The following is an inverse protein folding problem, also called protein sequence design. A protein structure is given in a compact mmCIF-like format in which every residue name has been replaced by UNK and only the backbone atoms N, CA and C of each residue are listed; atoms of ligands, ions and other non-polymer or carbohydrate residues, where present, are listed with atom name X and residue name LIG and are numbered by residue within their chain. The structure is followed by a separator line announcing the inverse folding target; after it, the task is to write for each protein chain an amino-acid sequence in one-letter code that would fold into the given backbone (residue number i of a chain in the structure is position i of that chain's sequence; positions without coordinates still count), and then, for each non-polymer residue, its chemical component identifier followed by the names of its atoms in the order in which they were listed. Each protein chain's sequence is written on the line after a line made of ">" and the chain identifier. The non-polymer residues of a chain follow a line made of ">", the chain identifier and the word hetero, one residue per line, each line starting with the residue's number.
data_IF_619448605300
#
_entry.id   IF_619448605300
#
_cell.length_a   1.000
_cell.length_b   1.000
_cell.length_c   1.000
_cell.angle_alpha   90.00
_cell.angle_beta   90.00
_cell.angle_gamma   90.00
#
_symmetry.space_group_name_H-M   'P 1'
#
loop_
_entity.id
_entity.type
_entity.pdbx_description
1 polymer ?
#
# COMPACT_ATOMS: atom_id res chain seq x y z
N UNK A 1 -0.87 9.90 30.36
CA UNK A 1 -2.45 10.38 29.48
C UNK A 1 -3.16 10.72 30.19
N UNK A 2 -4.01 11.39 28.84
CA UNK A 2 -5.38 11.71 29.20
C UNK A 2 -6.36 11.24 28.12
N UNK A 3 -7.03 10.24 27.87
CA UNK A 3 -8.47 9.69 26.93
C UNK A 3 -9.30 10.68 26.91
N UNK A 4 -10.15 10.81 25.49
CA UNK A 4 -11.42 10.39 25.71
C UNK A 4 -12.55 9.35 25.69
N UNK A 5 -13.23 9.09 26.32
CA UNK A 5 -13.85 7.74 26.56
C UNK A 5 -15.31 8.30 25.79
N UNK A 6 -16.11 7.17 25.12
CA UNK A 6 -17.28 6.89 24.38
C UNK A 6 -17.88 5.69 24.41
N UNK A 7 -19.15 5.48 24.80
CA UNK A 7 -19.69 4.26 25.09
C UNK A 7 -20.83 4.09 23.55
N UNK A 8 -20.71 3.00 23.38
CA UNK A 8 -21.85 2.86 22.14
C UNK A 8 -22.58 2.09 22.73
N UNK A 9 -24.35 2.42 22.08
CA UNK A 9 -24.94 1.37 22.50
C UNK A 9 -24.68 -0.52 22.17
N UNK A 10 -25.32 -1.48 23.01
CA UNK A 10 -26.59 -1.24 24.12
C UNK A 10 -25.45 -0.84 25.15
N UNK A 11 -24.56 -0.29 25.80
CA UNK A 11 -24.22 0.96 26.83
C UNK A 11 -24.87 1.91 27.01
N UNK A 12 -25.02 2.56 28.49
CA UNK A 12 -25.61 3.69 28.36
C UNK A 12 -24.55 4.52 27.69
N UNK A 13 -25.11 5.77 27.14
CA UNK A 13 -24.11 6.96 26.51
C UNK A 13 -23.57 7.33 27.15
N UNK A 14 -21.94 7.37 27.76
CA UNK A 14 -21.26 8.24 28.31
C UNK A 14 -19.96 9.13 27.82
N UNK A 15 -19.69 10.39 27.64
CA UNK A 15 -18.34 10.75 27.01
C UNK A 15 -17.90 11.57 28.29
N UNK A 16 -16.36 10.95 28.39
CA UNK A 16 -15.69 11.61 29.61
C UNK A 16 -13.99 11.12 28.94
N UNK A 17 -13.42 12.11 29.99
CA UNK A 17 -12.03 12.30 30.24
C UNK A 17 -11.37 11.29 30.60
N UNK A 18 -10.26 10.18 30.74
CA UNK A 18 -10.44 9.41 31.56
C UNK A 18 -8.65 9.66 31.84
N UNK A 19 -8.06 9.24 33.05
CA UNK A 19 -7.26 9.63 33.64
C UNK A 19 -6.03 7.83 33.24
N UNK A 20 -5.32 7.66 32.44
CA UNK A 20 -4.67 6.55 31.83
C UNK A 20 -2.62 6.67 32.06
N UNK A 21 -2.30 5.09 32.21
CA UNK A 21 -0.54 5.25 32.62
C UNK A 21 -0.07 4.43 31.31
N UNK A 22 0.82 4.99 30.88
CA UNK A 22 0.92 4.14 29.57
C UNK A 22 2.09 3.01 29.82
N UNK A 23 2.05 2.34 30.76
CA UNK A 23 2.96 1.19 31.20
C UNK A 23 1.88 0.37 30.97
N UNK A 24 0.69 0.40 30.77
CA UNK A 24 -0.42 -1.45 30.74
C UNK A 24 -1.20 -1.13 29.55
N UNK A 25 -1.04 -2.70 29.28
CA UNK A 25 -1.90 -3.57 28.18
C UNK A 25 -2.91 -3.09 27.90
N UNK A 26 -3.09 -3.31 26.33
CA UNK A 26 -4.82 -2.55 26.19
C UNK A 26 -6.05 -3.61 27.91
N UNK A 27 -5.40 -4.83 27.72
CA UNK A 27 -6.76 -6.00 28.44
C UNK A 27 -6.39 -5.16 30.26
N UNK A 28 -5.44 -4.29 30.64
CA UNK A 28 -5.00 -4.01 31.72
C UNK A 28 -5.73 -2.05 31.83
N UNK A 29 -5.95 -1.41 30.79
CA UNK A 29 -6.90 -0.60 30.61
C UNK A 29 -7.88 -0.64 30.03
N UNK A 30 -9.12 -1.97 29.59
CA UNK A 30 -10.06 -2.49 30.10
C UNK A 30 -10.29 -2.72 31.22
N UNK A 31 -9.66 -3.39 31.98
CA UNK A 31 -9.84 -3.82 33.74
C UNK A 31 -10.12 -2.61 34.45
N UNK A 32 -9.15 -1.42 34.27
CA UNK A 32 -9.22 -0.23 34.89
C UNK A 32 -10.43 0.85 34.52
N UNK A 33 -11.04 0.61 33.33
CA UNK A 33 -12.15 1.44 32.68
C UNK A 33 -14.01 0.20 33.51
N UNK A 34 -13.82 -0.96 33.74
CA UNK A 34 -14.51 -1.10 34.47
C UNK A 34 -14.39 -1.28 35.47
N UNK A 35 -13.28 -0.81 36.38
CA UNK A 35 -13.44 -0.67 37.89
C UNK A 35 -13.61 0.65 38.77
N UNK A 36 -13.11 1.59 37.54
CA UNK A 36 -13.39 3.25 37.45
C UNK A 36 -14.38 3.64 37.02
N UNK A 37 -15.16 3.32 35.65
CA UNK A 37 -16.08 3.75 35.20
C UNK A 37 -17.55 3.57 35.75
N UNK A 38 -18.19 4.04 36.50
CA UNK A 38 -19.81 3.98 37.19
C UNK A 38 -20.55 3.32 36.16
N UNK A 39 -20.80 3.58 34.84
CA UNK A 39 -21.28 3.30 33.84
C UNK A 39 -21.28 1.58 33.45
N UNK A 40 -20.23 1.26 33.40
CA UNK A 40 -20.15 -0.35 32.95
C UNK A 40 -19.76 -0.92 34.41
N UNK A 41 -19.48 -0.80 35.42
CA UNK A 41 -19.65 -0.88 36.64
C UNK A 41 -21.37 -1.57 36.75
N UNK A 42 -22.02 -0.83 36.90
CA UNK A 42 -23.55 -0.70 36.88
C UNK A 42 -24.20 -1.98 35.85
N UNK A 43 -23.21 -1.62 35.08
CA UNK A 43 -23.72 -2.57 34.04
C UNK A 43 -23.12 -4.32 34.04
N UNK A 44 -22.19 -4.76 35.06
CA UNK A 44 -21.39 -5.95 35.73
C UNK A 44 -20.71 -6.44 34.52
N UNK A 45 -20.47 -5.46 33.33
CA UNK A 45 -19.48 -6.16 32.23
C UNK A 45 -17.84 -6.42 32.67
N UNK A 46 -17.74 -7.11 32.23
CA UNK A 46 -15.90 -8.01 32.36
C UNK A 46 -15.21 -7.28 31.31
N UNK A 47 -14.14 -7.37 31.77
CA UNK A 47 -12.81 -6.63 31.01
C UNK A 47 -12.79 -7.43 29.18
N UNK A 48 -12.96 -8.62 29.46
CA UNK A 48 -12.54 -9.48 28.12
C UNK A 48 -14.61 -9.62 27.21
N UNK A 49 -15.64 -8.81 28.06
CA UNK A 49 -16.79 -8.47 27.35
C UNK A 49 -16.82 -7.11 26.30
N UNK A 50 -14.96 -6.15 26.56
CA UNK A 50 -15.21 -4.78 25.69
C UNK A 50 -14.11 -4.90 25.01
N UNK A 51 -14.96 -4.52 24.03
CA UNK A 51 -14.11 -4.33 22.73
C UNK A 51 -13.93 -2.47 22.71
N UNK A 52 -12.43 -2.75 22.40
CA UNK A 52 -12.23 -0.85 22.27
C UNK A 52 -12.03 -0.63 21.44
N UNK A 53 -12.43 0.41 20.63
CA UNK A 53 -11.95 1.15 19.17
C UNK A 53 -11.19 2.46 18.99
N UNK A 54 -9.87 2.70 18.33
CA UNK A 54 -9.33 3.95 17.73
C UNK A 54 -9.46 3.90 16.41
N UNK A 55 -10.43 4.91 15.82
CA UNK A 55 -10.49 5.61 14.90
C UNK A 55 -11.31 4.52 13.86
N UNK A 56 -12.10 3.67 14.51
CA UNK A 56 -12.89 2.51 14.16
C UNK A 56 -11.69 1.22 13.72
N UNK A 57 -10.79 1.00 14.25
CA UNK A 57 -9.51 -0.38 14.59
C UNK A 57 -10.02 -0.87 15.83
N UNK A 58 -10.50 -2.20 15.85
CA UNK A 58 -10.26 -3.14 17.18
C UNK A 58 -9.05 -3.06 18.16
N UNK A 59 -8.73 -2.56 18.92
CA UNK A 59 -7.35 -2.66 19.71
C UNK A 59 -7.52 -3.88 20.67
N UNK A 60 -6.37 -5.02 20.08
CA UNK A 60 -6.30 -6.07 20.66
C UNK A 60 -5.55 -6.12 22.28
N UNK A 61 -6.13 -7.14 22.81
CA UNK A 61 -5.94 -6.99 24.37
C UNK A 61 -4.44 -7.45 24.95
N UNK A 62 -3.75 -8.35 23.85
CA UNK A 62 -1.88 -8.67 23.83
C UNK A 62 -1.45 -7.19 23.35
N UNK A 63 -1.75 -6.12 22.77
CA UNK A 63 -1.14 -5.43 22.29
C UNK A 63 -0.79 -3.88 23.20
N UNK A 64 0.80 -3.98 23.32
CA UNK A 64 1.09 -2.71 24.80
C UNK A 64 0.46 -1.27 24.06
N UNK A 65 0.37 -0.46 24.92
CA UNK A 65 -0.60 0.75 24.54
C UNK A 65 0.25 1.92 24.46
N UNK A 66 2.02 0.92 24.77
CA UNK A 66 2.86 2.20 24.05
C UNK A 66 3.00 2.21 22.76
N UNK A 67 3.10 3.32 22.12
CA UNK A 67 2.86 3.93 20.85
C UNK A 67 1.40 3.85 19.68
N UNK A 68 0.29 2.78 20.89
CA UNK A 68 -0.85 3.07 19.75
C UNK A 68 -1.69 4.31 20.23
N UNK A 69 -1.55 4.34 21.62
CA UNK A 69 -2.89 5.08 21.85
C UNK A 69 -1.87 6.21 22.30
N UNK A 70 -2.33 7.59 22.01
CA UNK A 70 -1.62 8.87 22.19
C UNK A 70 -2.63 9.71 23.25
N UNK A 71 -2.00 10.50 23.60
CA UNK A 71 -3.04 11.71 24.59
C UNK A 71 -3.91 12.31 23.70
N UNK A 72 -4.98 12.49 24.43
CA UNK A 72 -6.26 13.19 23.98
C UNK A 72 -7.16 12.20 22.54
N UNK A 73 -6.69 10.98 23.09
CA UNK A 73 -7.32 9.99 21.69
C UNK A 73 -8.61 9.73 21.83
N UNK A 74 -9.76 9.30 21.08
CA UNK A 74 -10.86 9.28 21.15
C UNK A 74 -10.85 7.92 21.35
N UNK A 75 -10.86 6.77 22.56
CA UNK A 75 -11.75 5.39 22.48
C UNK A 75 -13.24 5.59 22.71
N UNK A 76 -13.62 4.25 21.45
CA UNK A 76 -15.00 4.02 21.73
C UNK A 76 -14.87 2.84 21.96
N UNK A 77 -15.69 2.62 23.61
CA UNK A 77 -16.09 1.21 24.34
C UNK A 77 -17.63 0.46 23.61
N UNK A 78 -17.13 -0.25 23.02
CA UNK A 78 -18.54 -1.49 22.78
C UNK A 78 -18.46 -2.85 23.87
N UNK A 79 -19.56 -3.02 23.68
CA UNK A 79 -20.01 -4.11 24.68
C UNK A 79 -19.99 -5.56 23.40
N UNK A 80 -18.99 -6.48 23.43
CA UNK A 80 -18.81 -7.41 22.67
C UNK A 80 -20.06 -8.37 23.52
N UNK A 81 -21.19 -8.58 22.99
CA UNK A 81 -21.95 -9.91 22.88
C UNK A 81 -21.17 -11.02 22.63
N UNK A 82 -21.30 -11.74 24.21
CA UNK A 82 -20.14 -13.14 24.02
C UNK A 82 -20.52 -14.35 22.86
N UNK A 83 -19.75 -13.62 21.81
CA UNK A 83 -19.73 -14.91 20.97
C UNK A 83 -18.70 -16.16 21.94
N UNK A 84 -19.44 -16.66 22.98
CA UNK A 84 -18.64 -18.06 23.21
C UNK A 84 -17.96 -18.87 22.27
N UNK A 85 -16.42 -18.49 21.98
CA UNK A 85 -15.94 -19.54 20.96
C UNK A 85 -15.93 -21.06 21.84
N UNK A 86 -17.16 -21.73 22.15
CA UNK A 86 -17.45 -23.14 22.24
C UNK A 86 -16.41 -23.70 21.04
N UNK A 87 -15.42 -23.32 20.38
CA UNK A 87 -14.74 -24.44 19.64
C UNK A 87 -16.28 -26.02 19.79
N UNK A 88 -16.84 -26.15 18.53
CA UNK A 88 -17.69 -27.03 18.83
C UNK A 88 -16.64 -28.66 18.69
N UNK A 89 -16.70 -29.22 20.07
CA UNK A 89 -16.05 -30.61 19.99
C UNK A 89 -16.86 -31.12 19.15
N UNK A 90 -16.10 -31.90 17.74
CA UNK A 90 -16.50 -32.95 17.24
C UNK A 90 -17.29 -34.15 17.81
N UNK A 91 -18.40 -34.07 17.84
CA UNK A 91 -18.54 -35.46 18.70
C UNK A 91 -18.55 -36.42 17.88
N UNK A 92 -17.43 -37.50 18.10
CA UNK A 92 -17.10 -38.58 17.62
C UNK A 92 -17.82 -39.64 18.04
N UNK A 93 -18.73 -40.07 17.15
CA UNK A 93 -19.55 -41.29 17.19
C UNK A 93 -18.94 -42.12 17.29
N UNK A 94 -19.56 -42.34 18.55
CA UNK A 94 -19.28 -43.79 19.49
C UNK A 94 -20.06 -44.94 18.61
N UNK A 95 -18.76 -45.99 17.86
CA UNK A 95 -19.29 -47.04 17.12
C UNK A 95 -18.63 -48.09 17.77
N UNK A 96 -19.44 -49.16 18.94
CA UNK A 96 -19.17 -50.40 19.01
C UNK A 96 -18.35 -50.37 19.78
N UNK A 97 -18.54 -51.51 21.16
CA UNK A 97 -17.84 -52.65 21.73
C UNK A 97 -17.90 -53.91 21.05
N UNK A 98 -17.10 -54.48 20.58
CA UNK A 98 -16.73 -55.89 20.79
C UNK A 98 -15.02 -56.24 21.69
N UNK A 99 -15.34 -57.05 22.75
CA UNK A 99 -14.25 -57.88 23.14
C UNK A 99 -13.42 -58.62 22.35
N UNK A 100 -12.03 -58.00 22.63
CA UNK A 100 -11.11 -59.31 22.46
C UNK A 100 -10.24 -59.22 23.22
N UNK A 101 -9.47 -60.56 23.70
CA UNK A 101 -8.23 -60.67 24.96
C UNK A 101 -7.24 -61.22 24.20
N UNK A 102 -6.23 -60.35 25.13
CA UNK A 102 -4.87 -61.33 25.55
C UNK A 102 -3.82 -60.71 24.16
N UNK A 103 -2.84 -59.88 24.51
CA UNK A 103 -1.54 -60.40 24.09
C UNK A 103 -0.42 -58.90 25.12
N UNK A 104 0.33 -59.82 25.69
CA UNK A 104 1.66 -58.74 26.30
C UNK A 104 2.45 -59.12 25.16
N UNK A 105 2.91 -57.84 24.89
CA UNK A 105 4.59 -57.50 24.07
C UNK A 105 4.91 -56.22 24.15
N UNK A 106 6.14 -56.58 25.78
CA UNK A 106 7.26 -55.19 25.91
C UNK A 106 7.87 -54.59 24.72
N UNK A 107 8.19 -53.43 24.76
CA UNK A 107 10.02 -53.22 24.18
C UNK A 107 9.82 -52.38 23.35
N UNK A 108 10.01 -50.39 23.65
CA UNK A 108 11.19 -49.59 22.96
C UNK A 108 10.68 -48.77 21.88
N UNK A 109 11.00 -47.39 21.66
CA UNK A 109 11.66 -46.59 21.12
C UNK A 109 10.82 -45.82 20.41
N UNK A 110 10.87 -44.43 20.54
CA UNK A 110 11.36 -42.75 20.07
C UNK A 110 11.35 -43.08 18.29
N UNK A 111 10.08 -42.46 17.88
CA UNK A 111 10.51 -40.68 17.33
C UNK A 111 10.03 -39.89 17.05
N UNK A 112 9.82 -39.29 16.99
CA UNK A 112 8.87 -38.12 16.66
C UNK A 112 8.93 -37.84 14.88
N UNK A 113 8.12 -38.06 14.49
CA UNK A 113 8.20 -36.68 13.30
C UNK A 113 6.16 -36.60 12.80
N UNK A 114 5.72 -35.43 13.16
CA UNK A 114 4.87 -34.50 12.90
C UNK A 114 5.09 -33.65 11.55
N UNK A 115 4.52 -34.03 10.20
CA UNK A 115 4.80 -32.96 9.00
C UNK A 115 3.15 -33.28 8.32
N UNK A 116 2.35 -32.04 9.02
CA UNK A 116 1.55 -31.47 8.35
C UNK A 116 2.14 -30.08 7.50
N UNK A 117 1.80 -30.67 6.38
CA UNK A 117 1.61 -30.14 5.06
C UNK A 117 -0.15 -29.45 5.03
N UNK A 118 0.05 -28.25 4.66
CA UNK A 118 -0.80 -27.12 4.00
C UNK A 118 -1.58 -26.00 4.87
N UNK A 119 -1.36 -24.60 4.37
CA UNK A 119 -2.58 -24.11 3.42
C UNK A 119 -2.83 -23.57 2.28
N UNK A 120 -3.13 -23.68 1.64
CA UNK A 120 -3.34 -22.00 0.60
C UNK A 120 -4.54 -21.20 0.73
N UNK A 121 -4.45 -19.98 0.49
CA UNK A 121 -5.03 -19.06 -0.42
C UNK A 121 -4.61 -17.95 -0.67
N UNK A 122 -4.85 -16.95 -1.75
CA UNK A 122 -5.70 -16.20 -2.17
C UNK A 122 -6.65 -15.05 -1.05
N UNK A 123 -6.40 -13.88 -0.89
CA UNK A 123 -7.07 -12.80 -1.02
C UNK A 123 -6.42 -11.12 -1.47
N UNK A 124 -7.34 -11.10 -2.55
CA UNK A 124 -8.66 -10.10 -2.65
C UNK A 124 -8.50 -8.54 -2.23
N UNK A 125 -7.92 -7.66 -3.06
CA UNK A 125 -7.99 -6.54 -3.20
C UNK A 125 -9.81 -5.66 -3.49
N UNK A 126 -9.05 -5.02 -2.27
CA UNK A 126 -10.77 -4.14 -1.93
C UNK A 126 -10.12 -2.94 -1.84
N UNK A 127 -10.95 -1.68 -2.30
CA UNK A 127 -10.58 -0.23 -2.58
C UNK A 127 -11.80 -0.16 -1.85
N UNK A 128 -11.51 1.13 -1.08
CA UNK A 128 -12.94 2.56 -0.71
C UNK A 128 -12.05 3.47 0.10
N UNK A 129 -11.83 4.68 -0.26
CA UNK A 129 -12.96 5.94 -0.57
C UNK A 129 -13.51 7.00 0.81
N UNK A 130 -12.58 7.66 1.26
CA UNK A 130 -12.71 8.52 2.39
C UNK A 130 -14.18 9.13 2.48
N UNK A 131 -14.98 9.47 3.68
CA UNK A 131 -15.70 10.26 3.85
C UNK A 131 -15.80 11.48 4.40
N UNK A 132 -16.64 12.43 3.97
CA UNK A 132 -16.49 13.66 4.76
C UNK A 132 -17.67 14.08 5.38
N UNK A 133 -17.28 14.83 6.77
CA UNK A 133 -18.24 15.13 7.55
C UNK A 133 -19.45 16.64 7.35
N UNK A 134 -20.59 16.22 7.92
CA UNK A 134 -21.79 17.02 8.24
C UNK A 134 -21.35 18.73 8.73
N UNK A 135 -22.39 19.70 8.40
CA UNK A 135 -22.92 21.07 8.59
C UNK A 135 -23.96 21.13 8.33
N UNK A 136 -24.81 21.61 8.69
CA UNK A 136 -26.34 21.79 9.17
C UNK A 136 -26.74 23.70 8.77
N UNK A 137 -27.87 23.97 8.96
CA UNK A 137 -29.28 24.02 8.11
C UNK A 137 -29.47 25.93 7.77
N UNK A 138 -29.87 26.11 6.33
CA UNK A 138 -30.68 27.27 6.32
C UNK A 138 -31.34 27.75 4.98
N UNK A 139 -32.54 27.98 5.63
CA UNK A 139 -33.79 28.86 4.71
C UNK A 139 -34.30 29.18 3.67
N UNK A 140 -35.22 29.10 3.61
CA UNK A 140 -36.32 29.04 1.94
C UNK A 140 -36.00 29.88 0.95
N UNK A 141 -36.01 29.53 -0.73
CA UNK A 141 -36.23 29.88 -1.70
C UNK A 141 -36.55 29.50 -2.83
N UNK A 142 -37.23 30.23 -3.60
CA UNK A 142 -38.09 29.91 -4.58
C UNK A 142 -37.79 29.40 -5.79
N UNK A 143 -38.68 28.37 -6.44
CA UNK A 143 -38.46 27.86 -7.84
C UNK A 143 -38.10 28.58 -8.68
N UNK A 144 -37.18 28.17 -9.89
CA UNK A 144 -37.17 29.04 -10.89
C UNK A 144 -36.65 27.56 -12.03
N UNK A 145 -37.40 27.44 -13.32
CA UNK A 145 -36.88 26.49 -14.05
C UNK A 145 -35.66 26.39 -14.92
N UNK A 146 -34.87 26.04 -15.12
CA UNK A 146 -33.42 26.00 -16.26
C UNK A 146 -34.10 25.42 -17.52
N UNK A 147 -32.91 26.34 -18.70
CA UNK A 147 -33.18 25.92 -20.03
C UNK A 147 -33.10 24.93 -20.22
N UNK A 148 -33.10 24.70 -21.60
CA UNK A 148 -32.60 23.27 -22.64
C UNK A 148 -30.67 23.40 -22.69
N UNK A 149 -30.42 22.28 -22.75
CA UNK A 149 -28.84 22.54 -22.80
C UNK A 149 -28.41 22.32 -23.88
N UNK A 150 -27.37 23.29 -24.05
CA UNK A 150 -26.97 24.00 -25.42
C UNK A 150 -25.79 22.85 -25.60
N UNK A 151 -25.74 23.09 -27.40
CA UNK A 151 -24.58 22.07 -28.04
C UNK A 151 -23.42 21.87 -27.79
N UNK A 152 -22.62 20.53 -27.36
CA UNK A 152 -21.14 20.17 -27.06
C UNK A 152 -20.50 20.54 -28.46
N UNK A 153 -19.71 21.60 -27.70
CA UNK A 153 -18.60 21.73 -29.01
C UNK A 153 -17.35 20.59 -29.05
N UNK A 154 -17.15 20.07 -30.36
CA UNK A 154 -16.60 18.97 -30.69
C UNK A 154 -14.96 19.20 -30.39
N UNK A 155 -14.37 18.49 -29.44
CA UNK A 155 -12.93 19.03 -28.75
C UNK A 155 -12.24 18.19 -29.82
N UNK A 156 -11.05 19.11 -30.33
CA UNK A 156 -10.43 18.18 -31.67
C UNK A 156 -9.60 17.05 -30.87
N UNK A 157 -9.40 15.49 -31.62
CA UNK A 157 -8.40 14.63 -31.23
C UNK A 157 -6.93 15.56 -30.34
N UNK A 158 -6.96 15.15 -29.35
CA UNK A 158 -5.37 14.98 -28.47
C UNK A 158 -5.62 16.26 -27.19
N UNK A 159 -6.67 16.73 -27.67
CA UNK A 159 -7.25 17.58 -25.79
C UNK A 159 -8.09 17.13 -24.93
N UNK A 160 -8.17 15.37 -24.33
CA UNK A 160 -8.65 14.97 -23.97
C UNK A 160 -8.75 15.08 -22.63
N UNK A 161 -9.48 15.05 -21.70
CA UNK A 161 -9.33 15.08 -19.77
C UNK A 161 -8.30 14.75 -19.20
N UNK A 162 -7.96 15.68 -18.46
CA UNK A 162 -6.69 15.36 -17.76
C UNK A 162 -6.53 14.32 -17.24
N UNK A 163 -7.65 13.35 -17.00
CA UNK A 163 -7.89 11.96 -16.37
C UNK A 163 -7.51 11.21 -17.51
N UNK A 164 -7.65 11.30 -18.86
CA UNK A 164 -7.09 10.88 -20.12
C UNK A 164 -6.20 10.73 -20.22
N UNK A 165 -5.36 11.91 -19.99
CA UNK A 165 -3.92 11.99 -20.86
C UNK A 165 -3.11 11.53 -19.51
N UNK A 166 -3.39 11.50 -18.63
CA UNK A 166 -3.03 10.52 -16.98
C UNK A 166 -2.31 9.31 -17.39
N UNK A 167 -3.85 8.72 -17.81
CA UNK A 167 -3.83 7.17 -18.40
C UNK A 167 -3.33 7.04 -19.30
N UNK A 168 -3.19 8.17 -20.39
CA UNK A 168 -2.20 7.33 -21.75
C UNK A 168 -0.47 7.67 -21.58
N UNK A 169 -0.33 8.90 -20.22
CA UNK A 169 0.83 8.49 -20.78
C UNK A 169 1.52 7.52 -19.33
N UNK A 170 0.46 7.06 -18.46
CA UNK A 170 0.44 5.86 -18.15
C UNK A 170 0.62 4.75 -18.46
N UNK A 171 0.15 4.20 -19.71
CA UNK A 171 0.01 3.45 -20.37
C UNK A 171 1.46 3.68 -21.33
N UNK A 172 1.98 4.83 -21.75
CA UNK A 172 2.97 4.92 -22.71
C UNK A 172 4.35 4.23 -21.92
N UNK A 173 4.38 5.09 -20.55
CA UNK A 173 5.67 4.64 -19.55
C UNK A 173 5.52 3.00 -19.01
N UNK A 174 4.25 2.73 -19.30
CA UNK A 174 3.96 0.73 -18.48
C UNK A 174 5.02 0.36 -20.04
N UNK A 175 4.69 0.29 -21.24
CA UNK A 175 5.11 -0.16 -22.74
C UNK A 175 6.74 0.45 -22.80
N UNK A 176 7.06 1.35 -22.04
CA UNK A 176 8.87 1.68 -22.31
C UNK A 176 9.24 0.87 -21.53
N UNK A 177 8.84 0.05 -19.61
CA UNK A 177 9.61 -0.08 -19.18
C UNK A 177 9.13 -2.01 -18.97
N UNK A 178 8.20 -2.57 -20.41
CA UNK A 178 7.92 -3.57 -20.73
C UNK A 178 9.18 -3.69 -21.73
N UNK A 179 9.36 -2.47 -22.80
CA UNK A 179 10.23 -2.69 -23.26
C UNK A 179 11.36 -3.10 -23.32
N UNK A 180 11.69 -2.25 -22.57
CA UNK A 180 13.72 -2.31 -21.28
C UNK A 180 13.19 -3.50 -20.76
N UNK A 181 12.44 -4.07 -20.15
CA UNK A 181 12.38 -5.68 -19.00
C UNK A 181 12.94 -6.56 -20.27
N UNK A 182 12.20 -6.66 -21.50
CA UNK A 182 11.86 -7.44 -22.77
C UNK A 182 13.25 -7.58 -23.32
N UNK A 183 14.18 -6.94 -22.80
CA UNK A 183 15.75 -6.38 -23.06
C UNK A 183 16.07 -6.71 -24.62
N UNK A 184 15.89 -4.86 -24.86
CA UNK A 184 17.03 -4.78 -26.35
C UNK A 184 18.11 -5.37 -26.47
N UNK A 185 18.22 -6.77 -27.06
CA UNK A 185 18.77 -7.16 -27.79
C UNK A 185 18.90 -6.78 -29.15
N UNK A 186 19.94 -5.76 -29.46
CA UNK A 186 20.03 -4.89 -31.08
C UNK A 186 19.86 -6.12 -31.61
N UNK A 187 19.47 -6.48 -32.65
CA UNK A 187 19.62 -7.49 -33.75
C UNK A 187 20.72 -7.20 -34.12
N UNK A 188 21.84 -8.23 -33.92
CA UNK A 188 22.84 -7.80 -34.42
C UNK A 188 22.55 -8.83 -35.89
N UNK A 189 23.11 -8.40 -36.81
CA UNK A 189 22.43 -8.76 -38.23
C UNK A 189 23.99 -9.69 -38.14
N UNK A 190 23.52 -11.00 -38.01
CA UNK A 190 24.81 -11.90 -38.38
C UNK A 190 24.63 -11.94 -40.16
N UNK A 191 25.72 -11.21 -40.88
CA UNK A 191 26.34 -11.02 -41.96
C UNK A 191 26.20 -12.69 -42.77
N UNK A 192 25.16 -12.55 -43.80
CA UNK A 192 25.51 -13.93 -44.28
C UNK A 192 26.93 -14.33 -45.18
N UNK A 193 28.15 -14.76 -44.51
CA UNK A 193 29.17 -15.31 -45.13
C UNK A 193 28.47 -16.04 -47.10
N UNK A 194 29.25 -15.49 -47.49
CA UNK A 194 29.41 -16.89 -49.29
C UNK A 194 28.34 -16.86 -50.16
N UNK A 195 27.95 -15.86 -50.80
CA UNK A 195 27.45 -15.80 -52.16
C UNK A 195 28.18 -14.90 -52.86
N UNK A 196 29.29 -15.16 -53.65
CA UNK A 196 29.71 -14.78 -54.91
C UNK A 196 29.31 -13.55 -55.63
N UNK A 197 30.16 -12.93 -55.64
CA UNK A 197 30.59 -11.73 -56.93
C UNK A 197 30.05 -12.95 -58.43
N UNK A 198 29.14 -11.46 -59.11
CA UNK A 198 29.12 -11.48 -60.51
C UNK A 198 28.06 -10.35 -60.87
N UNK A 199 27.93 -9.87 -61.82
CA UNK A 199 27.78 -8.74 -62.27
C UNK A 199 27.22 -7.49 -62.33
N UNK A 200 28.11 -6.60 -62.71
CA UNK A 200 28.00 -4.79 -63.42
C UNK A 200 26.60 -5.12 -64.00
N UNK A 201 25.13 -4.54 -64.19
CA UNK A 201 24.75 -3.67 -64.96
C UNK A 201 24.14 -2.35 -63.92
N UNK A 202 24.66 -1.24 -64.75
CA UNK A 202 23.58 -0.21 -64.39
C UNK A 202 22.51 0.53 -65.35
N UNK A 203 21.53 0.79 -64.53
CA UNK A 203 20.36 1.28 -65.81
C UNK A 203 19.32 1.81 -64.78
N UNK A 204 18.69 2.96 -65.09
CA UNK A 204 17.56 3.73 -65.36
C UNK A 204 16.91 4.26 -63.75
N UNK A 205 16.81 5.12 -63.82
CA UNK A 205 16.08 6.10 -63.50
C UNK A 205 14.39 5.80 -63.48
N UNK A 206 13.31 6.03 -62.63
CA UNK A 206 11.72 6.18 -62.97
C UNK A 206 11.76 6.90 -61.57
N UNK A 207 10.45 7.51 -61.80
CA UNK A 207 9.96 8.63 -60.83
C UNK A 207 9.01 7.89 -59.92
N UNK A 208 8.76 8.76 -59.07
CA UNK A 208 7.80 8.15 -57.70
C UNK A 208 6.00 8.13 -58.01
N UNK A 209 5.23 7.03 -58.58
CA UNK A 209 3.77 6.80 -57.97
C UNK A 209 3.71 6.72 -56.53
N UNK A 210 2.48 7.67 -56.06
CA UNK A 210 1.57 7.31 -54.77
C UNK A 210 0.87 6.53 -54.71
N UNK A 211 0.46 5.87 -53.74
CA UNK A 211 -0.76 5.18 -53.37
C UNK A 211 0.02 3.36 -53.52
N UNK A 212 0.69 3.35 -51.89
CA UNK A 212 -0.30 2.42 -51.28
C UNK A 212 0.00 2.32 -49.89
N UNK A 213 -0.14 2.75 -48.83
CA UNK A 213 -0.36 1.96 -47.26
C UNK A 213 -0.46 0.66 -47.49
N UNK A 214 0.10 -0.37 -47.72
CA UNK A 214 0.00 -1.61 -47.21
C UNK A 214 0.55 -1.74 -46.07
N UNK A 215 -0.13 -2.12 -45.14
CA UNK A 215 0.65 -2.38 -43.67
C UNK A 215 1.41 -3.83 -43.75
N UNK A 216 2.71 -3.82 -44.12
CA UNK A 216 4.08 -4.58 -44.29
C UNK A 216 4.65 -5.36 -43.16
N UNK A 217 4.03 -5.30 -41.89
CA UNK A 217 4.45 -5.40 -40.96
C UNK A 217 3.85 -7.09 -40.03
N UNK A 218 3.63 -8.28 -40.40
CA UNK A 218 3.16 -9.37 -40.23
C UNK A 218 3.82 -10.52 -41.05
N UNK A 219 5.24 -10.75 -41.41
CA UNK A 219 6.19 -11.64 -41.47
C UNK A 219 6.87 -12.26 -40.71
N UNK A 220 5.88 -13.44 -39.87
CA UNK A 220 6.29 -14.24 -38.97
C UNK A 220 6.93 -15.40 -39.52
N UNK A 221 7.41 -15.45 -39.95
CA UNK A 221 8.41 -16.40 -40.87
C UNK A 221 8.40 -17.56 -40.04
N UNK A 222 7.97 -18.70 -40.03
CA UNK A 222 7.95 -19.90 -39.15
C UNK A 222 6.88 -20.48 -40.30
N UNK A 223 7.56 -21.31 -41.35
CA UNK A 223 7.43 -22.18 -42.16
C UNK A 223 6.28 -23.39 -42.01
N UNK A 224 6.39 -24.26 -40.64
CA UNK A 224 6.47 -25.09 -40.36
C UNK A 224 5.03 -25.37 -39.75
N UNK A 225 4.14 -24.21 -39.56
CA UNK A 225 2.83 -23.79 -38.89
C UNK A 225 2.11 -22.92 -39.84
N UNK A 226 2.02 -23.86 -41.67
CA UNK A 226 1.28 -22.62 -42.44
C UNK A 226 0.10 -24.16 -43.11
N UNK A 227 0.43 -25.38 -42.77
CA UNK A 227 -0.19 -26.51 -43.60
C UNK A 227 -1.75 -26.54 -42.24
N UNK A 228 -2.30 -26.58 -41.61
CA UNK A 228 -3.35 -26.13 -40.86
C UNK A 228 -4.51 -25.19 -40.54
N UNK A 229 -3.78 -23.95 -40.40
CA UNK A 229 -3.99 -22.70 -39.42
C UNK A 229 -5.49 -22.36 -40.41
N UNK A 230 -5.06 -22.03 -41.82
CA UNK A 230 -6.07 -21.12 -42.36
C UNK A 230 -7.19 -22.37 -42.30
N UNK A 231 -7.66 -23.74 -42.22
CA UNK A 231 -8.47 -24.79 -42.67
C UNK A 231 -9.33 -24.29 -40.87
N UNK A 232 -8.61 -23.88 -39.81
CA UNK A 232 -9.42 -23.75 -38.72
C UNK A 232 -10.16 -22.64 -38.33
N UNK A 233 -9.95 -21.44 -39.31
CA UNK A 233 -10.50 -20.38 -39.76
C UNK A 233 -11.70 -20.18 -40.29
N UNK A 234 -11.55 -21.16 -41.22
CA UNK A 234 -13.12 -21.28 -42.15
C UNK A 234 -14.18 -22.14 -41.02
N UNK A 235 -14.63 -21.26 -40.41
CA UNK A 235 -15.81 -21.78 -39.12
C UNK A 235 -16.47 -21.08 -40.09
N UNK A 236 -18.19 -22.08 -40.52
CA UNK A 236 -19.03 -20.97 -41.24
C UNK A 236 -19.76 -20.16 -40.10
N UNK A 237 -19.61 -18.98 -40.63
CA UNK A 237 -20.21 -17.99 -39.98
C UNK A 237 -21.64 -18.37 -39.29
N UNK A 238 -22.09 -18.62 -38.50
CA UNK A 238 -22.81 -18.53 -37.69
C UNK A 238 -24.23 -17.62 -37.64
N UNK A 239 -25.04 -17.67 -38.17
CA UNK A 239 -26.09 -16.99 -38.59
C UNK A 239 -26.27 -15.36 -37.16
N UNK A 240 -26.37 -14.58 -38.20
CA UNK A 240 -26.06 -13.16 -37.19
C UNK A 240 -27.01 -13.02 -36.01
N UNK A 241 -26.76 -13.28 -35.22
CA UNK A 241 -28.04 -13.15 -33.89
C UNK A 241 -27.91 -11.42 -33.75
N UNK A 242 -29.17 -11.15 -34.31
CA UNK A 242 -29.29 -9.89 -34.21
C UNK A 242 -30.55 -9.69 -32.68
N UNK A 243 -29.32 -9.53 -31.79
CA UNK A 243 -30.33 -9.19 -30.38
C UNK A 243 -30.96 -8.04 -30.83
N UNK A 244 -32.15 -8.04 -31.08
CA UNK A 244 -33.16 -6.69 -30.68
C UNK A 244 -32.81 -6.33 -29.35
N UNK A 245 -32.03 -5.38 -28.88
CA UNK A 245 -31.54 -4.72 -28.18
C UNK A 245 -33.09 -4.38 -26.98
N UNK A 246 -33.76 -4.74 -26.48
CA UNK A 246 -34.80 -4.28 -25.44
C UNK A 246 -33.67 -4.36 -24.34
N UNK A 247 -32.99 -3.20 -23.73
CA UNK A 247 -32.55 -3.16 -23.02
C UNK A 247 -33.49 -2.89 -21.56
N UNK A 248 -33.53 -4.00 -20.98
CA UNK A 248 -34.59 -3.81 -19.87
C UNK A 248 -34.28 -2.22 -19.50
N UNK A 249 -35.35 -1.14 -18.97
CA UNK A 249 -35.43 -0.13 -18.82
C UNK A 249 -35.01 0.19 -17.04
N UNK A 250 -33.85 0.55 -16.89
CA UNK A 250 -33.14 0.43 -15.71
C UNK A 250 -34.32 1.59 -14.79
N UNK A 251 -34.95 0.87 -14.04
CA UNK A 251 -35.75 1.80 -13.03
C UNK A 251 -35.26 2.25 -12.30
N UNK A 252 -34.95 3.55 -11.96
CA UNK A 252 -34.28 4.09 -10.64
C UNK A 252 -34.84 3.89 -9.24
N UNK A 253 -34.46 3.85 -8.37
CA UNK A 253 -34.74 3.21 -6.97
C UNK A 253 -36.20 4.26 -7.04
N UNK A 254 -36.52 5.65 -7.08
CA UNK A 254 -37.32 6.82 -7.36
C UNK A 254 -38.65 6.17 -8.23
N UNK A 255 -38.35 5.18 -9.44
CA UNK A 255 -39.78 4.45 -9.96
C UNK A 255 -40.35 3.43 -9.39
N UNK A 256 -39.75 2.61 -8.35
CA UNK A 256 -40.03 1.36 -7.30
C UNK A 256 -41.16 1.38 -6.80
N UNK A 257 -42.21 1.05 -6.98
CA UNK A 257 -43.54 1.54 -6.16
C UNK A 257 -43.23 0.46 -4.61
N UNK A 258 -42.87 -0.07 -4.42
CA UNK A 258 -42.22 -0.95 -3.84
C UNK A 258 -41.40 -1.01 -2.95
N UNK A 259 -41.97 0.54 -2.27
CA UNK A 259 -40.27 0.79 -0.97
C UNK A 259 -40.77 0.72 0.28
N UNK A 260 -40.13 -0.73 1.03
CA UNK A 260 -39.82 -0.24 2.75
C UNK A 260 -40.73 1.01 3.08
N UNK A 261 -42.15 1.17 4.50
CA UNK A 261 -42.54 2.40 4.71
C UNK A 261 -41.81 3.48 5.29
N UNK A 262 -40.17 2.74 5.79
CA UNK A 262 -39.48 3.93 5.99
C UNK A 262 -38.14 4.36 5.37
N UNK A 263 -38.11 4.23 4.06
CA UNK A 263 -36.80 4.65 3.03
C UNK A 263 -37.32 5.58 2.59
N UNK A 264 -36.80 6.57 2.86
CA UNK A 264 -36.64 8.25 2.24
C UNK A 264 -35.83 8.39 1.32
N UNK A 265 -36.13 8.09 0.24
CA UNK A 265 -35.53 8.72 -1.00
C UNK A 265 -35.05 10.23 -1.14
N UNK A 266 -34.14 10.91 -0.60
CA UNK A 266 -33.69 12.27 -0.84
C UNK A 266 -33.29 12.22 -1.76
N UNK A 267 -33.60 12.77 -2.99
CA UNK A 267 -32.85 13.35 -4.26
C UNK A 267 -32.27 14.50 -3.78
N UNK A 268 -30.69 13.95 -3.23
CA UNK A 268 -29.86 15.29 -3.14
C UNK A 268 -28.63 15.29 -4.76
N UNK A 269 -28.68 15.90 -5.58
CA UNK A 269 -28.20 16.17 -6.89
C UNK A 269 -26.80 16.46 -6.05
N UNK A 270 -25.98 15.99 -6.06
CA UNK A 270 -24.66 15.96 -5.95
C UNK A 270 -23.77 17.32 -7.49
N UNK A 271 -24.21 18.28 -7.17
CA UNK A 271 -23.64 19.57 -8.47
C UNK A 271 -21.98 19.41 -7.93
N UNK A 272 -22.05 18.65 -9.00
CA UNK A 272 -20.04 18.56 -9.36
C UNK A 272 -19.40 19.84 -9.58
N UNK A 273 -20.00 20.72 -9.79
CA UNK A 273 -19.18 21.70 -10.25
C UNK A 273 -18.74 23.41 -9.55
N UNK A 274 -17.79 23.73 -9.05
CA UNK A 274 -17.11 24.60 -8.56
C UNK A 274 -16.49 25.09 -7.40
N UNK A 275 -15.48 24.48 -7.20
CA UNK A 275 -14.30 24.70 -6.32
C UNK A 275 -13.09 25.92 -7.55
N UNK A 276 -13.88 27.26 -6.93
CA UNK A 276 -13.14 27.98 -7.92
C UNK A 276 -11.60 28.29 -7.80
N UNK A 277 -10.65 28.20 -8.60
CA UNK A 277 -9.21 28.51 -9.40
C UNK A 277 -9.18 30.32 -8.68
N UNK A 278 -9.17 30.64 -7.72
CA UNK A 278 -8.76 32.39 -7.75
C UNK A 278 -7.27 32.41 -8.52
N UNK A 279 -7.74 32.95 -9.10
CA UNK A 279 -7.14 33.90 -10.54
C UNK A 279 -6.42 34.78 -9.49
N UNK A 280 -4.95 35.30 -9.53
CA UNK A 280 -3.66 35.71 -9.33
C UNK A 280 -4.50 36.96 -10.26
N UNK A 281 -4.83 38.03 -9.73
CA UNK A 281 -4.71 39.26 -10.74
C UNK A 281 -4.01 40.31 -9.84
N UNK A 282 -3.44 40.94 -10.91
CA UNK A 282 -2.93 42.37 -10.42
C UNK A 282 -3.68 43.24 -10.51
N UNK A 283 -3.16 44.70 -9.69
CA UNK A 283 -2.97 46.13 -10.04
C UNK A 283 -4.05 46.74 -8.52
N UNK A 284 -3.27 47.46 -8.29
CA UNK A 284 -3.65 48.55 -7.11
C UNK A 284 -2.78 48.85 -5.55
N UNK A 285 -1.51 48.72 -5.63
CA UNK A 285 -1.43 50.03 -4.97
C UNK A 285 -1.62 51.08 -4.29
N UNK A 286 -1.71 50.63 -2.77
CA UNK A 286 -2.05 52.13 -2.33
C UNK A 286 -1.33 51.32 -0.86
N UNK A 287 0.03 52.17 -0.48
CA UNK A 287 0.37 52.02 0.73
C UNK A 287 0.06 52.30 1.62
N UNK A 288 -0.05 51.33 2.51
CA UNK A 288 -0.14 51.16 4.17
C UNK A 288 1.24 50.55 4.60
N UNK A 289 2.58 50.56 4.78
CA UNK A 289 3.44 50.04 5.58
C UNK A 289 3.14 50.02 6.63
N UNK A 290 2.83 48.92 7.05
CA UNK A 290 2.65 48.74 8.90
C UNK A 290 4.06 47.48 8.62
N UNK A 291 5.02 48.21 9.23
CA UNK A 291 5.94 47.86 9.66
C UNK A 291 6.50 46.44 10.69
N UNK A 292 5.49 44.95 9.96
CA UNK A 292 5.85 44.21 11.29
C UNK A 292 7.02 43.53 10.69
N UNK A 293 7.79 43.75 11.54
CA UNK A 293 9.59 43.06 11.57
C UNK A 293 9.30 41.63 10.40
N UNK A 294 9.76 41.65 9.77
CA UNK A 294 10.60 40.67 8.64
C UNK A 294 12.10 39.78 9.56
N UNK A 295 10.69 39.15 10.77
CA UNK A 295 12.02 38.01 11.11
C UNK A 295 11.93 37.44 10.05
N UNK A 296 12.75 36.85 9.31
CA UNK A 296 13.80 35.89 7.97
C UNK A 296 13.41 34.55 8.62
N UNK A 297 12.09 34.05 8.26
CA UNK A 297 12.13 32.89 8.87
C UNK A 297 12.46 32.25 7.35
N UNK A 298 14.14 31.93 7.79
CA UNK A 298 14.94 30.83 6.99
C UNK A 298 13.71 29.74 6.92
N UNK A 299 13.46 29.43 5.83
CA UNK A 299 13.29 27.77 5.24
C UNK A 299 13.96 26.84 5.84
N UNK A 300 14.09 26.55 7.14
CA UNK A 300 15.40 25.41 7.61
C UNK A 300 14.70 24.36 7.46
N UNK A 301 13.30 24.26 6.96
CA UNK A 301 12.98 22.56 6.40
C UNK A 301 13.22 21.28 5.69
N UNK A 302 13.96 22.34 4.24
CA UNK A 302 14.09 21.65 3.22
C UNK A 302 15.77 21.22 3.15
N UNK A 303 16.58 22.00 4.27
CA UNK A 303 18.34 21.10 4.38
C UNK A 303 18.46 20.41 4.15
N UNK A 304 17.79 19.80 5.58
CA UNK A 304 18.55 18.36 6.50
C UNK A 304 18.35 17.48 5.11
N UNK A 305 17.43 16.97 4.81
CA UNK A 305 16.92 16.38 3.89
C UNK A 305 18.28 16.23 2.74
N UNK A 306 18.39 17.71 2.15
CA UNK A 306 20.18 17.32 1.34
C UNK A 306 21.27 16.90 1.90
N UNK A 307 21.56 17.08 3.14
CA UNK A 307 22.37 16.20 4.21
C UNK A 307 22.68 15.18 3.79
N UNK A 308 21.24 14.53 4.75
CA UNK A 308 21.08 13.33 4.69
C UNK A 308 21.15 12.35 3.24
N UNK A 309 20.63 13.00 2.32
CA UNK A 309 20.97 12.39 0.58
C UNK A 309 22.61 12.43 0.35
N UNK A 310 23.08 13.32 0.66
CA UNK A 310 24.59 13.44 0.32
C UNK A 310 25.55 12.44 1.19
N UNK A 311 25.46 11.99 2.63
CA UNK A 311 25.78 11.26 3.12
C UNK A 311 25.60 9.42 2.90
N UNK A 312 24.34 9.52 2.42
CA UNK A 312 24.05 7.81 1.70
C UNK A 312 24.70 7.93 -0.02
N UNK A 313 24.95 8.99 -0.71
CA UNK A 313 25.25 9.25 -1.69
C UNK A 313 26.90 8.72 -1.67
N UNK A 314 27.77 9.31 -0.74
CA UNK A 314 29.17 9.14 -0.33
C UNK A 314 29.37 8.04 -0.02
N UNK A 315 28.41 7.13 0.87
CA UNK A 315 28.56 6.21 1.53
C UNK A 315 28.20 4.99 0.26
N UNK A 316 27.27 5.06 -0.04
CA UNK A 316 27.79 4.03 -2.10
C UNK A 316 28.37 4.25 -2.76
N UNK A 317 29.43 5.63 -2.89
CA UNK A 317 30.40 5.55 -4.10
C UNK A 317 31.50 4.69 -3.17
N UNK A 318 31.24 5.23 -1.99
CA UNK A 318 32.95 4.82 -1.37
C UNK A 318 32.79 3.41 -0.32
N UNK A 319 31.57 2.25 -0.62
CA UNK A 319 31.59 1.65 0.14
C UNK A 319 32.60 0.70 0.18
N UNK A 320 33.13 -0.07 -1.58
CA UNK A 320 33.64 -0.80 -1.08
C UNK A 320 35.47 -0.26 -1.52
N UNK A 321 35.75 0.63 -0.54
CA UNK A 321 36.95 1.28 -0.56
C UNK A 321 36.84 1.56 1.18
N UNK A 322 36.06 1.58 1.81
CA UNK A 322 35.67 1.52 3.41
C UNK A 322 36.52 -0.20 4.12
N UNK A 323 37.08 0.09 4.89
CA UNK A 323 38.29 -0.87 5.90
C UNK A 323 36.98 -1.76 6.62
N UNK A 324 37.34 -3.09 6.52
CA UNK A 324 36.36 -4.16 7.13
C UNK A 324 36.21 -4.01 8.59
N UNK A 325 35.61 -4.22 9.55
CA UNK A 325 36.09 -4.22 11.03
C UNK A 325 36.49 -5.64 11.28
N UNK A 326 37.38 -5.78 11.57
CA UNK A 326 38.03 -7.12 12.12
C UNK A 326 38.48 -7.63 13.76
N UNK A 327 38.15 -6.29 14.14
CA UNK A 327 38.53 -6.43 15.50
C UNK A 327 37.10 -5.34 16.34
N UNK A 328 36.88 -5.48 17.42
CA UNK A 328 35.84 -4.92 18.23
C UNK A 328 37.00 -3.15 18.81
N UNK A 329 38.37 -3.37 19.25
CA UNK A 329 38.41 -1.97 19.57
C UNK A 329 38.99 -0.83 18.29
N UNK A 330 38.62 -1.36 17.00
CA UNK A 330 38.76 -0.96 15.53
C UNK A 330 37.47 0.35 15.63
N UNK A 331 36.57 0.66 16.62
CA UNK A 331 35.76 1.61 16.70
C UNK A 331 35.04 2.05 17.92
N UNK A 332 34.55 3.55 17.42
CA UNK A 332 34.04 3.71 18.88
C UNK A 332 32.67 4.07 18.96
N UNK A 333 32.17 4.56 19.72
CA UNK A 333 30.76 5.20 20.03
C UNK A 333 30.82 6.46 18.96
N UNK A 334 29.94 6.65 18.54
CA UNK A 334 29.51 7.44 17.21
C UNK A 334 29.81 6.81 16.28
N UNK A 335 30.91 5.98 15.99
CA UNK A 335 31.16 6.08 14.55
C UNK A 335 30.25 5.42 13.72
N UNK A 336 30.54 5.98 12.34
CA UNK A 336 29.26 5.53 11.14
C UNK A 336 29.71 3.85 10.31
N UNK A 337 28.60 2.79 10.59
CA UNK A 337 29.07 2.03 9.69
C UNK A 337 28.17 1.20 8.64
N UNK A 338 28.49 0.48 7.63
CA UNK A 338 28.02 0.40 6.82
C UNK A 338 27.79 -1.25 6.22
N UNK A 339 26.81 -1.70 5.74
CA UNK A 339 26.87 -3.31 5.59
C UNK A 339 25.94 -3.05 3.98
N UNK A 340 26.21 -4.17 3.30
CA UNK A 340 24.87 -4.51 2.50
C UNK A 340 24.44 -5.99 2.48
N UNK A 341 22.92 -5.95 2.50
CA UNK A 341 21.77 -6.86 2.66
C UNK A 341 21.25 -6.87 1.98
N UNK A 342 20.25 -7.62 1.76
CA UNK A 342 19.35 -8.06 1.08
C UNK A 342 17.91 -7.30 1.76
N UNK A 343 17.67 -6.42 1.19
CA UNK A 343 16.52 -5.89 1.58
C UNK A 343 15.12 -5.11 0.65
N UNK A 344 14.24 -4.96 0.56
CA UNK A 344 13.12 -4.88 -0.21
C UNK A 344 12.67 -3.62 -0.16
N UNK A 345 13.06 -3.29 -1.73
CA UNK A 345 13.33 -1.91 -1.95
C UNK A 345 11.74 -1.08 -1.81
N UNK A 346 11.42 -0.24 -1.33
CA UNK A 346 9.92 0.06 -0.55
C UNK A 346 8.69 0.67 -1.69
N UNK A 347 9.88 1.43 -3.00
CA UNK A 347 8.95 1.22 -4.56
C UNK A 347 8.41 0.14 -5.10
N UNK A 348 9.54 -0.53 -5.05
CA UNK A 348 9.27 -1.52 -6.58
C UNK A 348 8.74 -2.49 -5.42
N UNK A 349 8.80 -2.80 -4.27
CA UNK A 349 8.51 -4.03 -3.65
C UNK A 349 9.44 -5.57 -4.18
N UNK A 350 10.48 -5.24 -4.94
CA UNK A 350 11.21 -6.18 -5.33
C UNK A 350 12.56 -6.72 -4.18
N UNK A 351 13.27 -7.78 -3.93
CA UNK A 351 14.44 -7.83 -3.37
C UNK A 351 15.72 -7.14 -3.31
N UNK A 352 16.41 -6.41 -3.67
CA UNK A 352 17.64 -6.03 -3.78
C UNK A 352 18.53 -6.04 -2.85
N UNK A 353 19.86 -6.03 -3.04
CA UNK A 353 20.88 -6.05 -2.14
C UNK A 353 21.29 -3.97 -1.95
N UNK A 354 21.09 -3.69 -0.96
CA UNK A 354 20.90 -2.23 -0.39
C UNK A 354 22.11 -2.22 0.66
N UNK A 355 22.64 -0.79 0.20
CA UNK A 355 23.21 -0.45 1.49
C UNK A 355 22.65 0.17 2.82
N UNK A 356 23.09 -0.55 4.07
CA UNK A 356 22.58 0.21 5.24
C UNK A 356 23.61 0.58 5.71
N UNK A 357 23.39 2.12 6.92
CA UNK A 357 23.86 2.87 7.82
C UNK A 357 23.49 2.93 8.96
N UNK A 358 24.50 2.71 9.76
CA UNK A 358 23.95 2.74 11.71
C UNK A 358 25.07 3.50 12.13
N UNK A 359 24.81 4.26 13.09
CA UNK A 359 25.77 4.98 14.01
C UNK A 359 26.09 4.15 15.03
N UNK A 360 26.91 3.65 16.25
CA UNK A 360 26.98 2.67 16.86
C UNK A 360 27.11 3.68 18.40
N UNK A 361 26.04 3.48 18.55
CA UNK A 361 25.56 4.04 20.25
C UNK A 361 25.99 3.38 21.36
N UNK A 362 26.49 2.34 21.63
CA UNK A 362 26.84 2.10 22.55
C UNK A 362 27.96 0.25 22.29
N UNK A 363 29.16 0.21 23.00
CA UNK A 363 29.59 -1.19 22.74
C UNK A 363 29.53 -2.21 24.21
N UNK A 364 29.45 -3.18 24.17
CA UNK A 364 28.72 -4.08 25.33
C UNK A 364 29.79 -4.53 26.02
N UNK A 365 29.97 -4.56 27.43
CA UNK A 365 31.51 -5.49 27.49
C UNK A 365 31.62 -6.94 27.02
N UNK A 366 30.87 -7.51 26.18
CA UNK A 366 30.77 -9.03 25.31
C UNK A 366 31.67 -8.47 24.19
N UNK A 367 32.05 -7.19 23.74
CA UNK A 367 31.94 -6.69 22.52
C UNK A 367 30.96 -6.84 21.32
N UNK A 368 29.67 -6.60 21.69
CA UNK A 368 28.04 -6.77 21.50
C UNK A 368 28.15 -5.18 20.88
N UNK A 369 28.31 -4.72 19.62
CA UNK A 369 27.60 -3.09 18.96
C UNK A 369 25.97 -3.25 19.42
N UNK A 370 25.36 -1.85 20.02
CA UNK A 370 24.28 -1.51 20.06
C UNK A 370 24.02 -0.26 18.87
N UNK A 371 23.59 -0.18 17.83
CA UNK A 371 23.82 0.48 16.89
C UNK A 371 22.63 1.17 16.39
N UNK A 372 22.07 2.14 15.76
CA UNK A 372 20.92 2.65 15.57
C UNK A 372 21.12 2.85 14.16
N UNK A 373 20.20 2.76 13.55
CA UNK A 373 20.53 2.47 11.76
C UNK A 373 19.75 3.81 11.40
N UNK A 374 20.41 4.24 10.70
CA UNK A 374 19.92 5.63 9.93
C UNK A 374 18.63 5.39 8.64
N UNK A 375 18.00 5.97 8.74
CA UNK A 375 17.08 5.58 7.75
C UNK A 375 17.08 6.42 6.29
N UNK A 376 17.36 5.79 5.51
CA UNK A 376 17.36 6.58 4.00
C UNK A 376 16.22 7.24 3.77
N UNK A 377 16.75 8.56 3.20
CA UNK A 377 15.39 9.44 2.89
C UNK A 377 14.62 8.94 1.72
N UNK A 378 13.01 9.09 1.89
CA UNK A 378 12.11 8.52 0.92
C UNK A 378 11.86 6.91 1.56
N UNK A 379 12.55 6.47 2.13
CA UNK A 379 12.53 5.37 2.73
C UNK A 379 11.87 5.16 4.03
N UNK A 380 10.70 6.25 4.52
CA UNK A 380 10.47 5.93 5.92
C UNK A 380 8.71 4.97 5.90
N UNK A 381 9.09 3.92 6.59
CA UNK A 381 8.02 3.43 6.45
C UNK A 381 7.07 3.25 8.00
N UNK A 382 6.36 4.60 7.91
CA UNK A 382 5.64 5.67 8.97
C UNK A 382 6.46 5.30 10.28
N UNK A 383 5.95 6.36 11.37
CA UNK A 383 6.06 6.38 12.54
C UNK A 383 6.79 5.76 13.88
N UNK A 384 7.61 4.46 12.89
CA UNK A 384 7.75 3.70 14.20
C UNK A 384 9.28 4.27 14.71
N UNK A 385 9.43 4.23 15.62
CA UNK A 385 10.55 4.57 16.65
C UNK A 385 11.89 3.23 16.01
N UNK A 386 12.43 3.99 15.68
CA UNK A 386 13.78 3.49 15.18
C UNK A 386 14.33 2.60 16.67
N UNK A 387 14.43 1.50 17.06
CA UNK A 387 14.64 1.08 18.11
C UNK A 387 16.36 0.34 17.97
N UNK A 388 16.70 0.99 18.43
CA UNK A 388 18.63 0.64 18.79
C UNK A 388 18.15 -1.66 19.22
N UNK A 389 19.21 -1.13 18.08
CA UNK A 389 19.54 -2.97 17.89
C UNK A 389 20.43 -3.69 18.48
N UNK A 390 20.72 -4.49 18.98
CA UNK A 390 22.41 -5.03 19.43
C UNK A 390 22.53 -6.54 18.55
N UNK A 391 23.93 -6.11 17.92
CA UNK A 391 24.56 -7.09 17.18
C UNK A 391 25.74 -7.75 17.71
N UNK A 392 25.45 -9.37 17.89
CA UNK A 392 26.81 -9.95 18.71
C UNK A 392 27.62 -9.64 17.41
N UNK A 393 29.00 -9.82 17.90
CA UNK A 393 30.47 -9.65 17.20
C UNK A 393 30.29 -11.00 15.95
N UNK A 394 29.58 -11.77 16.38
CA UNK A 394 30.06 -13.20 15.04
C UNK A 394 29.48 -12.03 14.15
N UNK A 395 28.04 -11.69 14.41
CA UNK A 395 27.04 -11.44 12.95
C UNK A 395 28.01 -9.95 12.67
N UNK A 396 28.42 -9.17 13.13
CA UNK A 396 29.37 -8.21 12.34
C UNK A 396 30.62 -8.72 11.73
N UNK A 397 31.01 -9.76 12.02
CA UNK A 397 32.23 -10.76 11.10
C UNK A 397 31.51 -11.20 9.79
N UNK A 398 30.24 -11.80 10.15
CA UNK A 398 29.32 -12.69 8.77
C UNK A 398 28.48 -11.47 7.89
N UNK A 399 28.37 -10.24 8.53
CA UNK A 399 27.44 -9.05 7.34
C UNK A 399 28.66 -8.48 7.11
N UNK A 400 29.78 -8.37 7.43
CA UNK A 400 30.74 -7.85 6.66
C UNK A 400 30.73 -6.49 6.92
N UNK A 401 30.77 -6.24 8.08
CA UNK A 401 30.58 -4.43 8.42
C UNK A 401 31.81 -4.06 7.92
N UNK A 402 31.73 -1.99 7.41
CA UNK A 402 32.56 -1.54 7.44
C UNK A 402 32.60 -0.45 8.12
N UNK A 403 33.59 0.33 8.38
CA UNK A 403 33.51 1.82 8.87
C UNK A 403 33.54 2.90 7.88
N UNK A 404 32.77 3.66 7.55
CA UNK A 404 31.92 4.74 6.87
C UNK A 404 32.78 5.56 7.56
N UNK A 405 33.43 5.79 8.88
CA UNK A 405 34.27 7.46 8.83
C UNK A 405 33.27 7.86 10.29
N UNK A 406 33.54 9.22 10.75
CA UNK A 406 32.93 9.64 11.63
C UNK A 406 31.72 10.68 10.96
N UNK A 407 30.46 10.37 11.70
CA UNK A 407 29.27 11.31 11.46
C UNK A 407 29.41 12.99 11.07
#
# INVERSE_FOLDING_TARGET
>A
MRLRIQTDPPLPQLKAWFPFTDDVDIHGLKKSLCSTVQVLRDAKIKPGELTLELDGFELLDELASSGVVRDTDLIVIKERKGGSSKKRKAEVESLVTRNAKRLKKDLISSDSDDSTDSDSSSYESSSSDSTSSDSSPSVASVRKRSPPPLRQHYVPPGMGSQQTRSRNQRRRLKKKHEAEAVGSIPPTVTRPKDISSTNEIPLGRKAPTEDELSLSMFSLGNKNKKKGFKQKLSIPVTPKIVFQAQTPRFVPPSERENLPSKVFVTSVDVEAEKWGKKAKREAIEEEMVLDYGEEEVAEEGDTIDEEANKIWEAAEENFDSYPAITQPDQNHVGALVAWKALALNPITFSPEVSLHLACIVAVNAENAYVISRLVRPGWETGDEPIADETIAWDDVLNMGLKNAGPE
#
